data_IF_085339939172
#
_entry.id   IF_085339939172
#
_cell.length_a   1.000
_cell.length_b   1.000
_cell.length_c   1.000
_cell.angle_alpha   90.00
_cell.angle_beta   90.00
_cell.angle_gamma   90.00
#
_symmetry.space_group_name_H-M   'P 1'
#
loop_
_entity.id
_entity.type
_entity.pdbx_description
1 polymer ?
#
# COMPACT_ATOMS: atom_id res chain seq x y z
N UNK A 1 -53.40 -77.86 -50.22
CA UNK A 1 -53.90 -78.24 -48.91
C UNK A 1 -53.10 -77.58 -47.78
N UNK A 2 -51.95 -78.00 -47.57
CA UNK A 2 -50.83 -77.32 -46.84
C UNK A 2 -51.43 -75.09 -45.87
N UNK A 3 -51.34 -74.77 -47.18
CA UNK A 3 -51.45 -73.08 -46.96
C UNK A 3 -52.22 -73.05 -46.74
N UNK A 4 -53.98 -74.00 -46.42
CA UNK A 4 -54.74 -73.44 -46.04
C UNK A 4 -54.79 -73.59 -44.33
N UNK A 5 -53.76 -74.66 -43.99
CA UNK A 5 -53.92 -75.42 -42.64
C UNK A 5 -52.87 -74.22 -41.80
N UNK A 6 -52.01 -73.62 -42.45
CA UNK A 6 -51.36 -72.75 -41.60
C UNK A 6 -51.79 -71.45 -41.82
N UNK A 7 -52.96 -70.99 -42.63
CA UNK A 7 -53.41 -69.56 -42.27
C UNK A 7 -54.59 -70.04 -40.97
N UNK A 8 -54.50 -71.33 -40.91
CA UNK A 8 -55.88 -71.45 -39.22
C UNK A 8 -54.64 -71.31 -38.45
N UNK A 9 -53.79 -71.63 -38.25
CA UNK A 9 -52.67 -71.94 -37.27
C UNK A 9 -52.49 -70.31 -36.97
N UNK A 10 -51.96 -69.55 -38.02
CA UNK A 10 -51.98 -68.15 -37.63
C UNK A 10 -53.20 -67.26 -37.25
N UNK A 11 -53.93 -67.60 -37.20
CA UNK A 11 -55.52 -67.13 -36.86
C UNK A 11 -55.66 -67.54 -35.46
N UNK A 12 -55.19 -69.14 -35.39
CA UNK A 12 -55.68 -69.23 -33.79
C UNK A 12 -54.45 -68.49 -33.07
N UNK A 13 -53.30 -68.17 -33.19
CA UNK A 13 -52.42 -67.52 -32.67
C UNK A 13 -52.40 -66.31 -32.32
N UNK A 14 -53.50 -65.31 -33.30
CA UNK A 14 -53.81 -64.17 -33.58
C UNK A 14 -54.95 -64.03 -32.36
N UNK A 15 -55.95 -65.09 -32.21
CA UNK A 15 -57.19 -65.01 -31.23
C UNK A 15 -56.58 -65.34 -29.86
N UNK A 16 -55.38 -66.25 -29.55
CA UNK A 16 -54.57 -66.56 -28.03
C UNK A 16 -54.10 -64.99 -28.01
N UNK A 17 -53.02 -64.54 -29.01
CA UNK A 17 -52.66 -62.83 -28.71
C UNK A 17 -53.75 -62.07 -28.61
N UNK A 18 -54.90 -61.25 -29.07
CA UNK A 18 -56.15 -60.99 -28.37
C UNK A 18 -56.33 -61.36 -27.15
N UNK A 19 -56.49 -62.51 -26.87
CA UNK A 19 -56.93 -63.11 -25.11
C UNK A 19 -56.02 -62.51 -23.93
N UNK A 20 -54.59 -63.02 -24.46
CA UNK A 20 -53.26 -62.46 -23.75
C UNK A 20 -53.15 -60.96 -23.75
N UNK A 21 -53.84 -60.08 -24.27
CA UNK A 21 -53.87 -58.65 -24.39
C UNK A 21 -52.30 -58.11 -25.10
N UNK A 22 -51.73 -59.01 -25.94
CA UNK A 22 -50.87 -58.41 -27.16
C UNK A 22 -51.86 -58.16 -28.03
N UNK A 23 -52.03 -56.90 -27.94
CA UNK A 23 -53.11 -56.42 -29.44
C UNK A 23 -52.21 -56.06 -30.38
N UNK A 24 -51.31 -55.43 -30.51
CA UNK A 24 -50.31 -55.54 -31.74
C UNK A 24 -49.79 -56.24 -32.10
N UNK A 25 -49.07 -57.40 -31.31
CA UNK A 25 -48.78 -58.76 -32.04
C UNK A 25 -49.98 -59.28 -33.00
N UNK A 26 -50.94 -59.71 -32.03
CA UNK A 26 -52.53 -60.39 -33.09
C UNK A 26 -52.63 -59.40 -34.08
N UNK A 27 -53.00 -58.03 -34.18
CA UNK A 27 -53.06 -57.38 -35.36
C UNK A 27 -52.39 -57.58 -36.69
N UNK A 28 -50.80 -57.20 -35.98
CA UNK A 28 -50.14 -57.61 -37.33
C UNK A 28 -50.14 -59.15 -37.78
N UNK A 29 -50.60 -60.30 -37.17
CA UNK A 29 -50.65 -61.54 -37.82
C UNK A 29 -51.91 -61.83 -38.27
N UNK A 30 -53.37 -60.86 -38.03
CA UNK A 30 -54.35 -60.64 -38.99
C UNK A 30 -54.08 -59.42 -40.32
N UNK A 31 -52.93 -59.06 -40.44
CA UNK A 31 -52.61 -58.20 -41.19
C UNK A 31 -51.71 -59.06 -42.25
N UNK A 32 -50.74 -59.94 -42.08
CA UNK A 32 -50.25 -61.32 -42.89
C UNK A 32 -50.97 -61.78 -43.31
N UNK A 33 -51.58 -62.68 -42.65
CA UNK A 33 -53.22 -63.62 -43.32
C UNK A 33 -53.99 -62.89 -44.38
N UNK A 34 -54.22 -61.50 -43.82
CA UNK A 34 -54.87 -60.72 -44.80
C UNK A 34 -54.53 -60.30 -46.08
N UNK A 35 -53.09 -60.02 -46.08
CA UNK A 35 -52.04 -60.29 -47.27
C UNK A 35 -51.74 -61.53 -48.27
N UNK A 36 -51.71 -62.08 -47.37
CA UNK A 36 -51.89 -63.65 -47.72
C UNK A 36 -52.99 -64.03 -48.95
N UNK A 37 -54.10 -63.94 -47.93
CA UNK A 37 -55.70 -64.07 -48.63
C UNK A 37 -55.50 -63.21 -49.75
N UNK A 38 -55.16 -61.86 -49.59
CA UNK A 38 -55.22 -61.13 -50.98
C UNK A 38 -54.63 -61.59 -52.00
N UNK A 39 -53.22 -61.77 -52.05
CA UNK A 39 -52.10 -62.63 -52.74
C UNK A 39 -52.93 -64.42 -53.70
N UNK A 40 -53.72 -64.85 -53.19
CA UNK A 40 -54.44 -65.88 -53.12
C UNK A 40 -55.63 -65.73 -54.04
N UNK A 41 -56.05 -64.18 -54.06
CA UNK A 41 -57.29 -63.30 -54.74
C UNK A 41 -58.89 -65.00 -54.29
N UNK A 42 -58.95 -65.42 -53.72
CA UNK A 42 -60.37 -66.34 -52.86
C UNK A 42 -59.79 -66.48 -51.10
N UNK A 43 -60.76 -66.21 -50.95
CA UNK A 43 -60.96 -66.89 -49.07
C UNK A 43 -61.49 -68.41 -49.43
N UNK A 44 -60.58 -69.13 -48.44
CA UNK A 44 -61.71 -70.32 -48.19
C UNK A 44 -62.73 -70.52 -47.42
N UNK A 45 -63.66 -70.93 -48.12
CA UNK A 45 -65.20 -71.11 -47.43
C UNK A 45 -64.85 -71.61 -45.63
N UNK A 46 -64.32 -72.02 -45.59
CA UNK A 46 -63.87 -73.05 -44.18
C UNK A 46 -62.94 -71.65 -43.76
N UNK A 47 -61.93 -70.76 -44.13
CA UNK A 47 -61.17 -70.06 -42.83
C UNK A 47 -61.92 -68.75 -42.57
N UNK A 48 -63.44 -68.36 -43.62
CA UNK A 48 -63.83 -66.84 -44.21
C UNK A 48 -64.81 -66.46 -42.33
N UNK A 49 -65.36 -67.32 -41.87
CA UNK A 49 -65.69 -67.23 -40.16
C UNK A 49 -65.09 -66.50 -39.65
N UNK A 50 -63.88 -67.36 -39.13
CA UNK A 50 -62.30 -66.55 -38.19
C UNK A 50 -62.33 -65.83 -38.98
N UNK A 51 -61.41 -66.16 -39.91
CA UNK A 51 -60.92 -64.50 -40.30
C UNK A 51 -61.85 -63.36 -40.69
N UNK A 52 -63.20 -63.39 -40.57
CA UNK A 52 -63.99 -62.04 -40.43
C UNK A 52 -63.59 -62.07 -38.74
N UNK A 53 -64.13 -62.84 -38.43
CA UNK A 53 -63.96 -62.34 -36.64
C UNK A 53 -62.53 -62.10 -35.88
N UNK A 54 -61.51 -62.05 -36.60
CA UNK A 54 -59.97 -61.60 -36.09
C UNK A 54 -60.04 -60.65 -36.55
N UNK A 55 -60.43 -60.30 -37.70
CA UNK A 55 -60.85 -58.28 -38.71
C UNK A 55 -61.52 -57.85 -37.85
N UNK A 56 -62.46 -58.36 -37.33
CA UNK A 56 -63.65 -57.49 -36.83
C UNK A 56 -63.05 -57.11 -35.56
N UNK A 57 -62.42 -58.33 -34.41
CA UNK A 57 -61.15 -58.03 -33.67
C UNK A 57 -60.43 -57.08 -33.82
N UNK A 58 -59.50 -57.00 -35.02
CA UNK A 58 -58.57 -56.15 -35.41
C UNK A 58 -58.73 -55.10 -35.33
N UNK A 59 -60.30 -54.51 -36.33
CA UNK A 59 -60.58 -53.44 -36.24
C UNK A 59 -61.57 -52.74 -34.89
N UNK A 60 -61.89 -53.53 -34.10
CA UNK A 60 -62.27 -53.19 -32.88
C UNK A 60 -61.60 -52.71 -32.06
N UNK A 61 -60.22 -52.68 -32.22
CA UNK A 61 -59.68 -52.37 -31.16
C UNK A 61 -58.54 -51.22 -32.11
N UNK A 62 -58.59 -51.37 -32.98
CA UNK A 62 -58.06 -50.11 -33.92
C UNK A 62 -58.94 -48.99 -33.31
N UNK A 63 -60.66 -49.39 -33.32
CA UNK A 63 -61.26 -47.94 -32.78
C UNK A 63 -61.51 -47.87 -31.33
N UNK A 64 -61.25 -48.98 -30.65
CA UNK A 64 -60.88 -48.60 -28.87
C UNK A 64 -59.72 -47.68 -28.86
N UNK A 65 -58.60 -48.34 -29.46
CA UNK A 65 -57.41 -47.44 -29.94
C UNK A 65 -57.27 -46.01 -30.08
N UNK A 66 -58.15 -45.49 -31.52
CA UNK A 66 -58.28 -44.34 -32.12
C UNK A 66 -59.53 -43.88 -31.02
N UNK A 67 -60.33 -44.08 -30.12
CA UNK A 67 -61.52 -43.15 -29.35
C UNK A 67 -60.52 -43.39 -28.43
N UNK A 68 -59.33 -43.86 -27.47
CA UNK A 68 -58.26 -43.17 -26.89
C UNK A 68 -57.76 -42.07 -26.96
N UNK A 69 -57.29 -42.27 -27.89
CA UNK A 69 -56.14 -41.12 -28.96
C UNK A 69 -56.32 -39.87 -29.61
N UNK A 70 -57.29 -40.23 -30.45
CA UNK A 70 -57.65 -38.86 -30.99
C UNK A 70 -58.44 -37.57 -30.36
N UNK A 71 -59.39 -37.67 -29.09
CA UNK A 71 -59.19 -36.56 -27.96
C UNK A 71 -57.81 -36.09 -27.10
N UNK A 72 -56.43 -36.44 -27.20
CA UNK A 72 -55.47 -36.75 -26.29
C UNK A 72 -54.66 -35.67 -27.83
N UNK A 73 -55.18 -36.02 -29.36
CA UNK A 73 -54.27 -35.89 -30.80
C UNK A 73 -54.81 -34.35 -30.70
N UNK A 74 -56.21 -34.12 -30.32
CA UNK A 74 -56.71 -32.81 -30.46
C UNK A 74 -56.52 -31.88 -29.28
N UNK A 75 -55.68 -32.26 -27.91
CA UNK A 75 -55.64 -31.42 -26.94
C UNK A 75 -54.47 -31.39 -27.31
N UNK A 76 -53.54 -31.90 -28.06
CA UNK A 76 -51.88 -31.70 -28.77
C UNK A 76 -52.30 -30.26 -29.85
N UNK A 77 -53.12 -30.34 -30.43
CA UNK A 77 -53.50 -29.75 -31.37
C UNK A 77 -54.08 -28.40 -31.04
N UNK A 78 -54.75 -28.34 -29.57
CA UNK A 78 -55.61 -26.79 -29.18
C UNK A 78 -53.91 -26.52 -28.53
N UNK A 79 -52.82 -27.12 -28.13
CA UNK A 79 -51.91 -26.69 -27.45
C UNK A 79 -50.87 -26.00 -27.88
N UNK A 80 -50.70 -26.69 -29.25
CA UNK A 80 -49.76 -25.92 -29.68
C UNK A 80 -50.33 -24.51 -30.75
N UNK A 81 -51.78 -24.62 -31.04
CA UNK A 81 -52.57 -23.42 -31.49
C UNK A 81 -52.53 -22.46 -30.02
N UNK A 82 -52.26 -22.74 -28.84
CA UNK A 82 -52.23 -21.53 -28.01
C UNK A 82 -50.37 -21.01 -28.08
N UNK A 83 -49.76 -21.92 -28.28
CA UNK A 83 -48.44 -21.44 -28.48
C UNK A 83 -48.09 -20.73 -29.86
N UNK A 84 -48.66 -20.87 -31.05
CA UNK A 84 -49.38 -19.84 -32.31
C UNK A 84 -50.01 -18.66 -31.84
N UNK A 85 -50.81 -18.52 -31.04
CA UNK A 85 -51.27 -17.60 -30.38
C UNK A 85 -51.00 -16.67 -29.39
N UNK A 86 -50.41 -17.41 -28.06
CA UNK A 86 -49.56 -16.95 -27.78
C UNK A 86 -48.01 -17.14 -27.35
N UNK A 87 -47.26 -16.86 -28.06
CA UNK A 87 -46.08 -17.09 -28.14
C UNK A 87 -45.27 -16.90 -26.94
N UNK A 88 -44.25 -17.79 -26.69
CA UNK A 88 -43.60 -17.74 -25.16
C UNK A 88 -42.38 -16.90 -25.55
N UNK A 89 -42.18 -16.24 -24.15
CA UNK A 89 -41.50 -14.79 -24.02
C UNK A 89 -40.02 -15.58 -24.28
N UNK A 90 -39.69 -16.75 -24.37
CA UNK A 90 -38.35 -16.75 -25.15
C UNK A 90 -38.48 -17.86 -25.67
N UNK A 91 -37.92 -17.54 -27.14
CA UNK A 91 -37.69 -18.44 -28.72
C UNK A 91 -37.05 -19.95 -27.77
N UNK A 92 -35.86 -20.26 -26.85
CA UNK A 92 -35.79 -21.19 -26.59
C UNK A 92 -36.83 -22.46 -25.87
N UNK A 93 -37.63 -21.35 -25.10
CA UNK A 93 -38.86 -22.03 -23.99
C UNK A 93 -39.83 -22.87 -25.00
N UNK A 94 -40.25 -21.85 -26.18
CA UNK A 94 -41.01 -22.26 -27.22
C UNK A 94 -40.60 -23.24 -28.01
N UNK A 95 -39.09 -23.69 -28.28
CA UNK A 95 -38.50 -25.14 -29.18
C UNK A 95 -38.63 -25.96 -28.21
N UNK A 96 -38.21 -25.83 -26.83
CA UNK A 96 -38.69 -27.03 -26.07
C UNK A 96 -40.08 -27.67 -26.23
N UNK A 97 -40.66 -26.55 -25.49
CA UNK A 97 -42.60 -26.79 -25.46
C UNK A 97 -43.16 -27.74 -26.78
N UNK A 98 -42.31 -26.90 -28.40
CA UNK A 98 -42.66 -27.97 -29.38
C UNK A 98 -42.37 -29.24 -29.64
N UNK A 99 -41.32 -29.32 -29.46
CA UNK A 99 -40.35 -30.56 -29.26
C UNK A 99 -40.95 -31.84 -28.48
N UNK A 100 -41.69 -30.91 -27.23
CA UNK A 100 -42.32 -32.09 -26.16
C UNK A 100 -43.52 -32.11 -26.75
N UNK A 101 -44.18 -31.61 -27.35
CA UNK A 101 -46.08 -31.88 -28.36
C UNK A 101 -45.36 -32.94 -29.51
N UNK A 102 -44.87 -32.40 -30.60
CA UNK A 102 -44.02 -33.28 -31.36
C UNK A 102 -43.26 -35.18 -30.96
N UNK A 103 -43.33 -35.38 -29.63
CA UNK A 103 -42.76 -36.53 -29.13
C UNK A 103 -43.83 -37.01 -28.40
N UNK A 104 -44.75 -36.50 -27.91
CA UNK A 104 -46.03 -36.83 -26.95
C UNK A 104 -46.75 -37.40 -28.61
N UNK A 105 -46.89 -36.28 -29.71
CA UNK A 105 -47.53 -36.97 -30.89
C UNK A 105 -47.06 -37.76 -31.52
N UNK A 106 -45.93 -38.04 -31.38
CA UNK A 106 -45.32 -38.97 -31.74
C UNK A 106 -45.26 -40.64 -30.98
N UNK A 107 -45.35 -40.30 -30.07
CA UNK A 107 -45.81 -41.71 -28.65
C UNK A 107 -47.45 -42.33 -28.51
N UNK A 108 -47.94 -41.25 -29.43
CA UNK A 108 -49.57 -41.44 -29.80
C UNK A 108 -49.81 -42.18 -30.93
N UNK A 109 -48.94 -41.56 -32.08
CA UNK A 109 -48.82 -42.86 -33.21
C UNK A 109 -48.26 -44.23 -33.13
N UNK A 110 -46.90 -43.78 -32.26
CA UNK A 110 -46.74 -45.36 -31.78
C UNK A 110 -47.47 -46.35 -30.91
N UNK A 111 -48.14 -45.64 -30.22
CA UNK A 111 -49.29 -46.35 -29.36
C UNK A 111 -50.74 -46.82 -29.86
N UNK A 112 -51.24 -45.84 -30.98
CA UNK A 112 -52.73 -46.27 -31.21
C UNK A 112 -52.94 -46.10 -32.73
N UNK A 113 -53.94 -46.34 -33.31
CA UNK A 113 -54.06 -45.95 -34.76
C UNK A 113 -53.33 -44.74 -35.21
N UNK A 114 -52.74 -44.36 -35.73
CA UNK A 114 -52.23 -42.75 -36.82
C UNK A 114 -53.05 -42.23 -36.64
N UNK A 115 -52.59 -41.01 -36.54
CA UNK A 115 -54.00 -39.72 -36.63
C UNK A 115 -54.31 -39.70 -38.33
N UNK A 116 -55.98 -39.37 -38.40
CA UNK A 116 -56.73 -39.05 -39.58
C UNK A 116 -55.53 -37.69 -40.16
N UNK A 117 -55.85 -37.48 -41.32
CA UNK A 117 -54.79 -37.08 -42.47
C UNK A 117 -55.49 -35.39 -42.02
N UNK A 118 -56.57 -34.94 -41.60
CA UNK A 118 -56.76 -33.88 -41.47
C UNK A 118 -56.54 -33.16 -40.02
N UNK A 119 -56.68 -33.97 -38.54
CA UNK A 119 -55.74 -34.05 -37.96
C UNK A 119 -53.98 -34.20 -37.89
N UNK A 120 -53.20 -34.47 -38.59
CA UNK A 120 -52.02 -34.53 -39.17
C UNK A 120 -51.69 -33.31 -39.77
N UNK A 121 -52.21 -32.46 -40.66
CA UNK A 121 -52.30 -31.88 -41.68
C UNK A 121 -52.34 -30.60 -40.56
N UNK A 122 -53.32 -30.71 -39.59
CA UNK A 122 -53.58 -29.45 -38.84
C UNK A 122 -52.94 -28.93 -37.98
N UNK A 123 -52.25 -30.36 -37.05
CA UNK A 123 -51.01 -30.57 -35.81
C UNK A 123 -49.57 -29.61 -36.92
N UNK A 124 -49.54 -30.39 -38.43
CA UNK A 124 -48.06 -29.87 -38.98
C UNK A 124 -48.10 -28.48 -39.43
N UNK A 125 -49.49 -27.96 -39.81
CA UNK A 125 -49.34 -26.58 -39.97
C UNK A 125 -49.05 -25.66 -38.90
N UNK A 126 -49.51 -26.04 -37.40
CA UNK A 126 -49.58 -25.32 -36.64
C UNK A 126 -48.37 -25.17 -35.85
N UNK A 127 -47.98 -26.75 -35.84
CA UNK A 127 -46.32 -26.87 -35.41
C UNK A 127 -45.15 -25.84 -36.09
N UNK A 128 -45.42 -25.78 -38.10
CA UNK A 128 -44.22 -25.49 -38.34
C UNK A 128 -44.54 -23.38 -38.33
N UNK A 129 -45.98 -23.27 -38.20
CA UNK A 129 -46.24 -21.64 -37.62
C UNK A 129 -45.80 -21.37 -36.42
N UNK A 130 -45.57 -22.25 -35.47
CA UNK A 130 -45.18 -22.05 -34.01
C UNK A 130 -43.52 -22.33 -34.52
N UNK A 131 -42.61 -22.85 -35.11
CA UNK A 131 -41.40 -22.69 -35.15
C UNK A 131 -40.36 -21.70 -35.77
N UNK A 132 -41.82 -20.79 -36.83
CA UNK A 132 -41.27 -19.75 -37.95
C UNK A 132 -40.30 -18.63 -36.91
N UNK A 133 -40.83 -18.08 -35.70
CA UNK A 133 -39.82 -17.22 -35.34
C UNK A 133 -38.49 -17.56 -34.39
N UNK A 134 -38.95 -19.21 -33.98
CA UNK A 134 -37.51 -20.07 -33.33
C UNK A 134 -36.54 -19.94 -34.48
N UNK A 135 -37.15 -20.28 -35.71
CA UNK A 135 -36.21 -20.64 -36.55
C UNK A 135 -35.36 -19.23 -37.18
N UNK A 136 -35.43 -18.05 -36.68
CA UNK A 136 -35.18 -16.95 -37.32
C UNK A 136 -34.13 -16.43 -36.34
N UNK A 137 -34.94 -16.61 -35.12
CA UNK A 137 -33.45 -16.42 -33.57
C UNK A 137 -32.59 -17.42 -33.81
N UNK A 138 -32.45 -18.65 -33.78
CA UNK A 138 -31.19 -19.48 -34.13
C UNK A 138 -30.66 -19.29 -35.04
N UNK A 139 -31.44 -19.23 -36.70
CA UNK A 139 -30.40 -18.55 -37.52
C UNK A 139 -29.49 -17.15 -37.20
N UNK A 140 -30.58 -16.06 -36.58
CA UNK A 140 -29.31 -14.96 -36.40
C UNK A 140 -28.76 -14.92 -35.08
N UNK A 141 -28.61 -16.27 -34.23
CA UNK A 141 -27.71 -16.52 -33.16
C UNK A 141 -26.71 -17.41 -33.95
N UNK A 142 -26.95 -18.15 -34.79
CA UNK A 142 -25.93 -18.89 -35.56
C UNK A 142 -24.90 -17.73 -36.46
N UNK A 143 -25.13 -16.44 -36.97
CA UNK A 143 -24.86 -15.73 -37.89
C UNK A 143 -23.78 -14.69 -36.36
N UNK A 144 -24.47 -14.95 -35.23
CA UNK A 144 -23.40 -14.06 -34.41
C UNK A 144 -22.81 -14.80 -34.29
N UNK A 145 -22.48 -16.26 -33.95
CA UNK A 145 -21.45 -17.04 -33.77
C UNK A 145 -20.58 -17.59 -35.11
N UNK A 146 -20.97 -17.40 -35.93
CA UNK A 146 -20.12 -17.13 -36.97
C UNK A 146 -19.06 -15.68 -37.04
N UNK A 147 -19.72 -14.81 -37.03
CA UNK A 147 -18.95 -13.29 -37.14
C UNK A 147 -18.27 -13.51 -35.84
N UNK A 148 -18.89 -13.63 -34.49
CA UNK A 148 -17.94 -13.84 -34.02
C UNK A 148 -16.64 -14.95 -33.72
N UNK A 149 -16.95 -15.58 -34.36
CA UNK A 149 -15.43 -16.67 -34.93
C UNK A 149 -14.78 -16.14 -35.60
N UNK A 150 -14.97 -15.19 -36.63
CA UNK A 150 -14.19 -14.22 -37.63
C UNK A 150 -13.66 -13.17 -37.16
N UNK A 151 -14.01 -12.52 -35.97
CA UNK A 151 -13.61 -11.76 -34.73
C UNK A 151 -12.42 -12.30 -34.31
N UNK A 152 -12.73 -13.08 -33.72
CA UNK A 152 -11.48 -13.93 -33.29
C UNK A 152 -10.70 -14.48 -33.79
N UNK A 153 -10.16 -14.98 -35.23
CA UNK A 153 -9.32 -14.90 -36.11
C UNK A 153 -8.66 -13.65 -36.54
N UNK A 154 -9.48 -12.53 -36.62
CA UNK A 154 -9.06 -11.26 -36.82
C UNK A 154 -7.78 -10.88 -35.43
N UNK A 155 -8.34 -11.32 -34.34
CA UNK A 155 -7.59 -11.20 -33.02
C UNK A 155 -6.31 -11.66 -33.22
N UNK A 156 -6.15 -13.53 -33.99
CA UNK A 156 -5.22 -13.88 -33.62
C UNK A 156 -4.43 -13.32 -34.92
N UNK A 157 -4.74 -13.16 -36.20
CA UNK A 157 -3.95 -12.72 -37.07
C UNK A 157 -2.73 -11.39 -36.45
N UNK A 158 -3.99 -10.10 -35.74
CA UNK A 158 -2.98 -9.11 -35.16
C UNK A 158 -2.12 -9.34 -33.83
N UNK A 159 -2.06 -10.64 -33.24
CA UNK A 159 -1.21 -10.90 -32.69
C UNK A 159 0.01 -11.91 -33.20
N UNK A 160 -0.63 -12.71 -34.49
CA UNK A 160 0.41 -12.98 -34.96
C UNK A 160 1.71 -11.91 -35.84
N UNK A 161 1.16 -10.98 -35.74
CA UNK A 161 1.40 -9.90 -36.75
C UNK A 161 2.25 -8.88 -35.77
N UNK A 162 1.71 -8.67 -34.81
CA UNK A 162 3.15 -8.30 -33.18
C UNK A 162 3.85 -9.16 -33.76
N UNK A 163 3.77 -10.20 -33.40
CA UNK A 163 5.03 -11.32 -33.28
C UNK A 163 5.95 -10.73 -34.21
N UNK A 164 5.11 -11.07 -36.00
CA UNK A 164 6.15 -10.52 -37.09
C UNK A 164 7.18 -9.63 -36.90
N UNK A 165 6.20 -8.32 -36.81
CA UNK A 165 6.84 -6.57 -36.78
C UNK A 165 7.80 -6.13 -35.52
N UNK A 166 7.85 -7.59 -34.59
CA UNK A 166 8.45 -7.45 -33.15
C UNK A 166 10.04 -8.30 -33.00
N UNK A 167 9.55 -9.38 -33.72
CA UNK A 167 10.33 -10.74 -33.34
C UNK A 167 11.56 -9.88 -33.52
N UNK A 168 12.45 -9.50 -33.81
CA UNK A 168 13.36 -9.04 -34.13
C UNK A 168 14.46 -7.81 -33.01
N UNK A 169 13.33 -7.10 -32.58
CA UNK A 169 13.23 -6.31 -31.24
C UNK A 169 12.48 -6.41 -30.81
N UNK A 170 12.07 -6.78 -29.98
CA UNK A 170 10.84 -7.20 -28.53
C UNK A 170 11.14 -5.26 -27.82
N UNK A 171 9.61 -5.19 -27.48
CA UNK A 171 8.91 -3.97 -26.68
C UNK A 171 9.12 -4.54 -24.57
N UNK A 172 9.43 -4.19 -24.06
CA UNK A 172 9.40 -3.78 -22.40
C UNK A 172 8.15 -5.15 -21.78
N UNK A 173 8.73 -6.35 -21.41
CA UNK A 173 7.25 -6.90 -21.28
C UNK A 173 6.58 -6.28 -20.18
N UNK A 174 6.89 -5.15 -19.55
CA UNK A 174 4.84 -4.63 -19.78
C UNK A 174 4.49 -4.04 -20.61
N UNK A 175 4.82 -3.92 -21.80
CA UNK A 175 4.16 -3.19 -23.33
C UNK A 175 3.61 -4.67 -23.76
N UNK A 176 4.52 -5.45 -23.42
CA UNK A 176 3.70 -7.23 -23.55
C UNK A 176 2.61 -7.58 -23.20
N UNK A 177 2.94 -7.92 -21.50
CA UNK A 177 1.31 -7.85 -20.82
C UNK A 177 0.78 -6.99 -21.04
N UNK A 178 0.88 -5.89 -21.38
CA UNK A 178 -0.56 -5.14 -21.56
C UNK A 178 -0.82 -5.44 -23.19
N UNK A 179 -0.36 -5.70 -24.12
CA UNK A 179 -1.12 -5.83 -25.28
C UNK A 179 -1.66 -7.68 -25.03
N UNK A 180 -1.11 -8.61 -24.81
CA UNK A 180 -1.87 -9.75 -24.16
C UNK A 180 -3.02 -9.98 -23.74
N UNK A 181 -3.17 -8.90 -22.49
CA UNK A 181 -4.30 -8.78 -22.14
C UNK A 181 -5.32 -7.80 -22.79
N UNK A 182 -5.19 -7.23 -23.90
CA UNK A 182 -6.00 -6.17 -24.72
C UNK A 182 -6.88 -7.11 -25.49
N UNK A 183 -6.01 -7.76 -25.99
CA UNK A 183 -6.39 -9.24 -26.73
C UNK A 183 -7.40 -10.10 -26.07
N UNK A 184 -6.66 -10.81 -25.39
CA UNK A 184 -7.95 -11.23 -24.12
C UNK A 184 -9.03 -10.53 -23.65
N UNK A 185 -9.13 -9.48 -23.28
CA UNK A 185 -10.61 -8.50 -22.87
C UNK A 185 -11.26 -8.36 -24.21
N UNK A 186 -10.71 -8.36 -25.48
CA UNK A 186 -11.47 -8.17 -27.12
C UNK A 186 -12.19 -9.79 -26.92
N UNK A 187 -11.15 -10.71 -26.96
CA UNK A 187 -11.41 -12.00 -27.21
C UNK A 187 -12.66 -12.64 -26.49
N UNK A 188 -12.41 -12.03 -25.10
CA UNK A 188 -13.97 -12.43 -24.53
C UNK A 188 -15.35 -11.91 -24.83
N UNK A 189 -15.11 -10.78 -25.72
CA UNK A 189 -16.66 -9.79 -25.82
C UNK A 189 -17.47 -10.41 -26.98
N UNK A 190 -15.97 -11.53 -28.09
CA UNK A 190 -16.52 -12.17 -29.21
C UNK A 190 -16.93 -13.60 -28.18
N UNK A 191 -17.56 -14.21 -27.54
CA UNK A 191 -18.43 -15.45 -27.06
C UNK A 191 -20.06 -15.19 -27.33
N UNK A 192 -20.71 -16.40 -27.70
CA UNK A 192 -20.29 -17.99 -28.00
C UNK A 192 -19.88 -18.13 -29.54
N UNK A 193 -19.22 -18.82 -29.69
CA UNK A 193 -18.43 -19.08 -30.92
C UNK A 193 -19.26 -20.86 -31.39
N UNK A 194 -19.39 -21.30 -32.42
CA UNK A 194 -19.53 -23.11 -32.80
C UNK A 194 -18.71 -23.77 -32.11
N UNK A 195 -19.61 -24.62 -31.73
CA UNK A 195 -18.63 -25.42 -31.02
C UNK A 195 -17.99 -26.60 -31.85
N UNK A 196 -18.35 -26.71 -33.27
CA UNK A 196 -16.89 -26.91 -34.11
C UNK A 196 -15.72 -26.15 -34.27
N UNK A 197 -15.85 -24.84 -33.91
CA UNK A 197 -14.75 -23.72 -34.08
C UNK A 197 -13.86 -23.32 -32.65
N UNK A 198 -14.38 -23.70 -31.65
CA UNK A 198 -14.35 -23.38 -30.56
C UNK A 198 -12.62 -23.93 -29.64
N UNK A 199 -12.68 -25.31 -30.53
CA UNK A 199 -11.30 -26.15 -30.38
C UNK A 199 -10.14 -25.09 -31.20
N UNK A 200 -10.59 -25.01 -32.39
CA UNK A 200 -9.31 -24.50 -33.44
C UNK A 200 -9.00 -23.24 -33.10
N UNK A 201 -10.07 -22.75 -32.60
CA UNK A 201 -9.58 -21.05 -32.08
C UNK A 201 -9.01 -20.98 -30.87
N UNK A 202 -9.13 -21.94 -29.66
CA UNK A 202 -8.63 -21.95 -28.82
C UNK A 202 -6.70 -22.15 -28.53
N UNK A 203 -7.09 -23.10 -29.90
CA UNK A 203 -5.95 -23.95 -30.02
C UNK A 203 -4.76 -22.53 -30.93
N UNK A 204 -5.37 -22.18 -31.78
CA UNK A 204 -5.11 -21.11 -32.65
C UNK A 204 -4.56 -19.98 -31.58
N UNK A 205 -5.19 -19.34 -30.86
CA UNK A 205 -5.31 -18.21 -30.31
C UNK A 205 -3.53 -18.22 -28.66
N UNK A 206 -3.94 -19.84 -28.29
CA UNK A 206 -2.43 -19.87 -27.43
C UNK A 206 -1.01 -20.08 -28.42
N UNK A 207 -1.35 -20.74 -29.68
CA UNK A 207 0.29 -20.79 -30.40
C UNK A 207 0.57 -19.45 -30.98
N UNK A 208 -0.40 -18.48 -31.13
CA UNK A 208 0.09 -16.75 -31.38
C UNK A 208 0.45 -15.84 -30.01
N UNK A 209 -0.15 -16.75 -29.01
CA UNK A 209 0.27 -16.08 -27.68
C UNK A 209 1.53 -16.22 -27.35
N UNK A 210 2.10 -17.47 -27.46
CA UNK A 210 3.30 -18.50 -27.16
C UNK A 210 4.85 -17.45 -27.19
N UNK A 211 4.85 -17.03 -28.66
CA UNK A 211 6.18 -16.26 -28.84
C UNK A 211 6.58 -15.56 -27.69
N UNK A 212 4.90 -14.68 -27.59
CA UNK A 212 5.17 -13.08 -27.19
C UNK A 212 5.05 -13.15 -24.91
N UNK A 213 4.63 -14.71 -24.62
CA UNK A 213 4.77 -15.26 -23.63
C UNK A 213 6.17 -15.77 -23.22
N UNK A 214 6.69 -16.30 -23.89
CA UNK A 214 8.10 -16.41 -23.48
C UNK A 214 8.96 -15.22 -23.51
N UNK A 215 8.83 -14.75 -24.51
CA UNK A 215 10.05 -13.00 -24.52
C UNK A 215 9.40 -13.04 -23.02
N UNK A 216 8.35 -12.77 -22.54
CA UNK A 216 8.33 -11.89 -21.26
C UNK A 216 8.96 -12.51 -20.15
N UNK A 217 8.88 -13.92 -20.46
CA UNK A 217 9.61 -14.63 -19.85
C UNK A 217 11.10 -15.28 -19.24
N UNK A 218 11.57 -14.59 -20.56
CA UNK A 218 13.03 -14.66 -20.87
C UNK A 218 13.45 -13.00 -20.36
N UNK A 219 12.70 -12.12 -20.28
CA UNK A 219 13.07 -10.35 -20.16
C UNK A 219 13.14 -10.79 -18.30
N UNK A 220 12.31 -11.51 -17.59
CA UNK A 220 11.77 -11.19 -16.69
C UNK A 220 12.93 -12.19 -15.92
N UNK A 221 13.72 -13.21 -16.45
CA UNK A 221 14.50 -14.33 -16.09
C UNK A 221 15.84 -13.40 -16.13
N UNK A 222 16.26 -12.48 -16.81
CA UNK A 222 17.06 -11.57 -16.71
C UNK A 222 17.28 -10.76 -15.79
N UNK A 223 16.26 -10.09 -15.46
CA UNK A 223 16.00 -9.46 -14.13
C UNK A 223 15.86 -10.24 -12.87
N UNK A 224 15.15 -11.47 -12.52
CA UNK A 224 16.17 -12.36 -11.46
C UNK A 224 16.95 -12.57 -11.62
N UNK A 225 17.97 -13.01 -12.04
CA UNK A 225 19.10 -13.25 -12.39
C UNK A 225 19.97 -11.81 -12.31
N UNK A 226 19.67 -10.62 -12.45
CA UNK A 226 20.45 -9.36 -11.91
C UNK A 226 20.46 -9.07 -10.47
N UNK A 227 18.94 -9.82 -10.17
CA UNK A 227 18.38 -8.99 -9.06
C UNK A 227 19.19 -10.08 -7.95
N UNK A 228 19.57 -11.43 -8.32
CA UNK A 228 19.97 -12.58 -7.23
C UNK A 228 21.59 -12.39 -7.20
N UNK A 229 22.08 -11.61 -8.62
CA UNK A 229 23.53 -10.59 -8.10
C UNK A 229 23.63 -10.10 -7.33
N UNK A 230 22.39 -9.13 -7.02
CA UNK A 230 22.56 -8.15 -6.03
C UNK A 230 22.10 -8.52 -4.88
N UNK A 231 21.45 -9.38 -4.36
CA UNK A 231 21.92 -10.23 -3.20
C UNK A 231 23.13 -10.70 -3.02
N UNK A 232 23.28 -11.62 -3.83
CA UNK A 232 25.01 -11.83 -3.70
C UNK A 232 25.73 -10.58 -3.30
N UNK A 233 26.03 -9.60 -3.69
CA UNK A 233 26.40 -8.69 -3.57
C UNK A 233 26.34 -7.84 -2.09
N UNK A 234 24.97 -7.55 -1.73
CA UNK A 234 24.87 -7.63 -0.39
C UNK A 234 25.27 -8.83 0.46
N UNK A 235 25.64 -9.70 0.43
CA UNK A 235 25.87 -10.74 1.06
C UNK A 235 27.33 -10.75 1.28
N UNK A 236 28.05 -10.06 0.58
CA UNK A 236 29.46 -9.70 0.62
C UNK A 236 29.76 -8.99 1.08
N UNK A 237 28.97 -7.52 1.44
CA UNK A 237 29.61 -6.95 2.38
C UNK A 237 29.82 -7.19 3.50
N UNK A 238 31.25 -6.97 3.83
CA UNK A 238 31.79 -6.95 5.32
C UNK A 238 32.70 -5.88 5.68
N UNK A 239 32.11 -4.57 5.78
CA UNK A 239 33.17 -3.62 6.25
C UNK A 239 33.44 -3.70 7.57
N UNK A 240 34.42 -3.03 8.22
CA UNK A 240 34.62 -2.76 9.79
C UNK A 240 33.22 -1.60 10.04
N UNK A 241 33.07 -0.61 9.31
CA UNK A 241 32.14 0.30 9.67
C UNK A 241 31.17 0.01 9.35
N UNK A 242 29.63 -0.07 9.79
CA UNK A 242 28.32 -0.49 9.66
C UNK A 242 27.62 0.79 8.68
N UNK A 243 28.66 1.74 9.06
CA UNK A 243 27.27 2.85 8.34
C UNK A 243 27.68 2.76 6.61
N UNK A 244 28.98 2.77 6.76
CA UNK A 244 29.55 2.49 5.22
C UNK A 244 28.61 1.01 4.52
N UNK A 245 28.77 0.03 5.20
CA UNK A 245 27.80 -1.36 5.22
C UNK A 245 26.47 -0.73 4.75
N UNK A 246 25.86 -0.06 5.51
CA UNK A 246 24.27 1.12 5.25
C UNK A 246 24.42 1.29 3.92
N UNK A 247 25.28 2.31 4.17
CA UNK A 247 25.55 2.72 2.11
C UNK A 247 25.54 1.98 1.08
N UNK A 248 26.69 1.09 1.15
CA UNK A 248 26.92 0.04 0.10
C UNK A 248 25.22 -0.41 0.19
N UNK A 249 24.79 -0.93 0.78
CA UNK A 249 23.51 -1.79 0.67
C UNK A 249 22.40 -0.79 0.10
N UNK A 250 22.19 0.91 0.45
CA UNK A 250 21.49 1.44 -0.29
C UNK A 250 21.88 1.72 -1.66
N UNK A 251 22.82 1.75 -2.29
CA UNK A 251 23.49 1.98 -3.52
C UNK A 251 22.62 0.92 -4.35
N UNK A 252 23.28 -0.31 -3.56
CA UNK A 252 22.36 -1.19 -4.24
C UNK A 252 21.04 -1.34 -4.40
N UNK A 253 20.33 -0.68 -3.59
CA UNK A 253 18.90 -0.42 -3.44
C UNK A 253 18.62 0.36 -4.38
N UNK A 254 19.29 1.42 -5.07
CA UNK A 254 18.69 2.11 -6.28
C UNK A 254 19.27 1.17 -7.35
N UNK A 255 20.26 0.10 -7.73
CA UNK A 255 20.28 -0.79 -8.90
C UNK A 255 19.14 -1.60 -8.43
N UNK A 256 18.54 -2.08 -7.88
CA UNK A 256 17.20 -2.90 -7.36
C UNK A 256 16.63 -2.16 -7.91
N UNK A 257 16.22 -1.32 -7.82
CA UNK A 257 14.94 0.08 -8.47
C UNK A 257 15.35 -0.37 -9.95
N UNK A 258 16.37 0.05 -10.57
CA UNK A 258 16.80 0.14 -11.82
C UNK A 258 16.28 -1.26 -12.49
N UNK A 259 16.65 -1.98 -11.92
CA UNK A 259 16.78 -3.65 -12.74
C UNK A 259 15.27 -4.25 -13.04
N UNK A 260 14.11 -3.18 -12.15
CA UNK A 260 13.15 -3.37 -12.88
C UNK A 260 12.15 -4.59 -12.22
N UNK A 261 11.74 -5.10 -13.02
CA UNK A 261 10.10 -6.43 -12.57
C UNK A 261 10.70 -7.57 -12.58
N UNK A 262 10.62 -8.95 -11.97
CA UNK A 262 10.76 -10.14 -12.46
C UNK A 262 9.83 -10.76 -12.35
N UNK A 263 8.87 -10.35 -12.29
CA UNK A 263 7.78 -10.87 -12.49
C UNK A 263 6.49 -11.11 -10.74
N UNK A 264 5.39 -10.90 -11.19
CA UNK A 264 4.49 -11.04 -9.97
C UNK A 264 5.38 -12.53 -9.12
N UNK A 265 5.31 -13.76 -9.17
CA UNK A 265 5.45 -14.48 -8.56
C UNK A 265 7.34 -14.47 -7.70
N UNK A 266 8.00 -13.97 -8.47
CA UNK A 266 9.09 -13.90 -7.83
C UNK A 266 9.59 -12.68 -7.40
N UNK A 267 8.79 -11.31 -7.48
CA UNK A 267 9.64 -10.05 -6.91
C UNK A 267 9.15 -9.94 -5.11
N UNK A 268 8.28 -10.31 -5.12
CA UNK A 268 8.29 -10.68 -3.28
C UNK A 268 9.23 -11.52 -3.23
N UNK A 269 9.65 -12.69 -3.02
CA UNK A 269 10.60 -13.86 -2.80
C UNK A 269 12.09 -13.08 -3.01
N UNK A 270 12.07 -12.39 -4.15
CA UNK A 270 13.69 -11.76 -4.01
C UNK A 270 13.98 -10.42 -3.31
N UNK A 271 12.81 -10.10 -2.74
CA UNK A 271 12.91 -9.10 -2.35
C UNK A 271 12.88 -8.82 -1.05
N UNK A 272 12.33 -10.20 -0.02
CA UNK A 272 12.31 -10.38 1.00
C UNK A 272 14.02 -10.85 1.16
N UNK A 273 13.91 -12.06 0.22
CA UNK A 273 15.99 -12.26 0.54
C UNK A 273 16.89 -11.14 0.40
N UNK A 274 16.29 -10.15 -0.23
CA UNK A 274 17.41 -8.82 -0.23
C UNK A 274 17.35 -8.19 0.50
N UNK A 275 16.14 -8.00 1.34
CA UNK A 275 15.88 -7.52 2.96
C UNK A 275 16.54 -8.12 3.78
N UNK A 276 16.35 -9.42 3.67
CA UNK A 276 17.00 -10.33 4.63
C UNK A 276 18.28 -10.46 4.80
N UNK A 277 18.91 -10.57 3.57
CA UNK A 277 20.36 -9.90 3.56
C UNK A 277 21.00 -8.77 4.54
N UNK A 278 20.34 -7.74 4.21
CA UNK A 278 20.28 -5.89 4.77
C UNK A 278 20.46 -6.30 6.26
N UNK A 279 19.25 -7.14 6.96
CA UNK A 279 18.76 -7.12 8.02
C UNK A 279 20.20 -7.11 9.47
N UNK A 280 21.34 -7.47 8.90
CA UNK A 280 22.07 -7.79 10.11
C UNK A 280 23.17 -6.49 10.06
N UNK A 281 23.06 -5.31 9.23
CA UNK A 281 23.46 -4.12 8.94
C UNK A 281 22.68 -3.02 9.98
N UNK A 282 21.04 -3.11 9.84
CA UNK A 282 20.23 -2.50 10.62
C UNK A 282 20.18 -2.55 12.17
N UNK A 283 20.40 -4.52 12.66
CA UNK A 283 20.48 -4.64 13.95
C UNK A 283 22.05 -4.12 14.50
N UNK A 284 23.06 -4.61 14.13
CA UNK A 284 24.07 -3.81 14.46
C UNK A 284 23.78 -2.40 14.77
N UNK A 285 23.29 -1.60 13.66
CA UNK A 285 23.31 -0.12 13.95
C UNK A 285 22.23 0.09 15.36
N UNK A 286 21.24 -0.61 15.45
CA UNK A 286 20.51 -0.50 16.84
C UNK A 286 21.44 -0.91 17.90
N UNK A 287 21.83 -1.92 17.78
CA UNK A 287 22.65 -2.28 18.96
C UNK A 287 23.82 -0.88 19.50
N UNK A 288 24.31 -0.34 18.37
CA UNK A 288 25.11 0.20 18.69
C UNK A 288 24.60 1.81 18.91
N UNK A 289 23.25 2.35 18.81
CA UNK A 289 22.69 3.68 19.19
C UNK A 289 21.83 2.91 20.92
N UNK A 290 22.06 1.59 20.92
CA UNK A 290 21.66 1.66 22.13
C UNK A 290 22.51 1.47 23.20
N UNK A 291 23.64 0.93 22.73
CA UNK A 291 25.29 1.16 23.63
C UNK A 291 25.16 2.79 23.48
N UNK A 292 25.21 3.59 22.78
CA UNK A 292 25.25 5.26 23.21
C UNK A 292 24.33 5.92 23.67
N UNK A 293 23.13 5.15 23.80
CA UNK A 293 21.87 5.43 25.05
C UNK A 293 22.16 5.05 26.23
N UNK A 294 22.86 4.32 26.48
CA UNK A 294 23.66 3.51 27.81
C UNK A 294 24.11 4.48 28.14
N UNK A 295 25.58 4.76 27.48
CA UNK A 295 26.57 5.88 27.92
C UNK A 295 25.89 7.04 28.13
N UNK A 296 24.92 7.71 27.35
CA UNK A 296 24.60 8.99 27.37
C UNK A 296 23.69 9.17 28.73
N UNK A 297 22.95 8.07 29.38
CA UNK A 297 22.38 8.00 30.55
C UNK A 297 23.49 8.07 31.55
N UNK A 298 23.74 7.53 31.59
CA UNK A 298 25.22 7.43 32.80
C UNK A 298 25.98 8.92 33.05
N UNK A 299 26.22 9.57 31.36
CA UNK A 299 26.56 10.79 31.51
C UNK A 299 25.70 11.71 32.04
N UNK A 300 24.22 11.63 32.00
CA UNK A 300 23.32 12.23 32.61
C UNK A 300 23.85 12.30 33.65
N UNK A 301 23.48 11.03 34.08
CA UNK A 301 23.94 10.92 35.80
C UNK A 301 25.21 11.62 36.64
N UNK A 302 26.04 12.02 35.66
CA UNK A 302 27.65 12.60 36.47
C UNK A 302 26.77 13.71 35.97
N UNK A 303 26.59 14.10 35.12
CA UNK A 303 25.85 15.70 34.93
C UNK A 303 25.11 16.26 36.14
N UNK A 304 23.94 15.06 36.83
CA UNK A 304 23.14 15.28 37.90
C UNK A 304 23.70 15.69 38.88
N UNK A 305 24.97 14.72 39.20
CA UNK A 305 25.67 14.65 40.24
C UNK A 305 26.25 15.77 40.48
N UNK A 306 26.83 16.45 39.62
CA UNK A 306 28.21 17.33 38.97
C UNK A 306 29.38 16.51 39.59
N UNK A 307 29.63 15.28 39.26
CA UNK A 307 30.76 14.51 39.27
C UNK A 307 31.91 15.01 37.96
N UNK A 308 31.78 15.36 37.25
CA UNK A 308 32.57 15.69 35.89
C UNK A 308 32.18 17.22 35.54
N UNK A 309 33.54 17.81 35.04
CA UNK A 309 33.25 19.48 34.29
C UNK A 309 32.73 19.19 32.97
N UNK A 310 31.73 20.66 32.97
CA UNK A 310 31.17 20.84 31.91
C UNK A 310 32.08 20.58 30.35
N UNK A 311 33.62 20.91 30.55
CA UNK A 311 34.49 20.04 29.64
C UNK A 311 34.48 18.59 28.95
N UNK A 312 34.76 17.89 30.51
CA UNK A 312 34.83 16.55 30.06
C UNK A 312 33.65 15.92 29.39
N UNK A 313 32.49 16.27 29.92
CA UNK A 313 31.00 16.20 30.12
C UNK A 313 30.28 16.46 28.28
N UNK A 314 31.26 17.24 27.40
CA UNK A 314 31.61 17.21 26.44
C UNK A 314 32.34 16.78 25.40
N UNK A 315 33.18 15.92 26.35
CA UNK A 315 34.16 15.33 25.49
C UNK A 315 33.72 13.96 25.10
N UNK A 316 33.25 13.54 26.01
CA UNK A 316 33.23 12.19 26.16
C UNK A 316 31.67 12.02 25.26
N UNK A 317 30.62 13.42 25.34
CA UNK A 317 29.33 12.96 24.73
C UNK A 317 29.45 13.11 23.30
N UNK A 318 30.99 13.61 22.77
CA UNK A 318 31.40 13.83 21.00
C UNK A 318 31.93 12.20 20.56
N UNK A 319 31.84 11.35 22.03
CA UNK A 319 32.46 10.04 21.80
C UNK A 319 30.87 9.20 21.10
N UNK A 320 29.85 9.85 21.70
CA UNK A 320 28.68 8.98 21.12
C UNK A 320 28.18 9.51 19.71
N UNK A 321 28.92 8.98 18.69
CA UNK A 321 28.74 9.17 17.42
C UNK A 321 27.43 8.69 16.54
N UNK A 322 27.22 7.78 17.03
CA UNK A 322 25.44 6.95 16.45
C UNK A 322 24.53 7.74 17.27
N UNK A 323 24.81 8.93 18.21
CA UNK A 323 23.48 9.64 18.71
C UNK A 323 23.67 11.17 17.90
N UNK A 324 24.65 11.94 17.11
CA UNK A 324 25.04 12.87 16.49
C UNK A 324 23.24 12.89 15.96
N UNK A 325 23.03 14.17 16.09
CA UNK A 325 21.59 14.94 15.85
C UNK A 325 20.66 14.14 15.88
N UNK A 326 20.41 13.37 17.18
CA UNK A 326 19.85 13.45 18.07
C UNK A 326 18.86 14.33 19.01
N UNK A 327 17.46 13.52 19.65
CA UNK A 327 16.85 14.97 20.33
C UNK A 327 17.80 14.63 21.85
N UNK A 328 17.72 13.75 21.91
CA UNK A 328 18.42 12.62 23.54
C UNK A 328 20.11 13.62 23.50
N UNK A 329 20.69 13.64 22.55
CA UNK A 329 22.02 14.44 22.65
C UNK A 329 21.84 15.59 22.85
N UNK A 330 20.89 16.38 21.72
CA UNK A 330 20.82 17.96 21.54
C UNK A 330 20.34 18.29 23.29
N UNK A 331 19.40 17.74 23.70
CA UNK A 331 19.18 18.08 25.22
C UNK A 331 19.73 18.11 26.34
N UNK A 332 20.71 16.82 26.10
CA UNK A 332 21.92 16.96 27.45
C UNK A 332 23.00 18.11 26.45
N UNK A 333 23.34 17.94 25.83
CA UNK A 333 24.52 19.23 25.53
C UNK A 333 23.70 20.69 25.87
N UNK A 334 22.06 20.92 25.72
CA UNK A 334 21.89 22.56 26.34
C UNK A 334 21.79 22.37 28.20
N UNK A 335 21.88 20.70 28.74
CA UNK A 335 22.04 21.15 30.44
C UNK A 335 23.44 21.05 30.26
N UNK A 336 24.53 20.54 29.38
CA UNK A 336 25.82 20.94 29.72
C UNK A 336 26.23 22.88 29.74
N UNK A 337 25.80 23.42 28.76
CA UNK A 337 25.68 24.64 28.46
C UNK A 337 25.23 25.52 29.74
N UNK A 338 23.78 24.77 30.69
CA UNK A 338 23.31 25.60 31.57
C UNK A 338 24.02 25.35 33.31
N UNK A 339 24.67 24.21 33.27
CA UNK A 339 26.00 23.87 34.19
C UNK A 339 27.11 24.46 33.90
N UNK A 340 27.21 25.04 32.65
CA UNK A 340 29.16 25.79 32.42
C UNK A 340 28.35 27.69 33.12
N UNK A 341 27.20 27.79 32.56
CA UNK A 341 26.32 28.99 32.57
C UNK A 341 26.53 28.92 34.18
N UNK A 342 25.83 28.19 34.99
CA UNK A 342 26.32 28.60 36.51
C UNK A 342 27.40 28.70 37.07
N UNK A 343 28.57 27.27 36.74
CA UNK A 343 29.58 27.83 37.14
C UNK A 343 30.35 29.19 36.92
N UNK A 344 30.06 29.71 35.47
CA UNK A 344 30.71 31.27 35.43
C UNK A 344 29.85 31.98 36.25
N UNK A 345 28.29 31.50 36.67
CA UNK A 345 27.95 32.55 37.26
C UNK A 345 28.10 32.77 38.83
N UNK A 346 28.59 31.29 39.85
CA UNK A 346 29.11 31.03 40.89
C UNK A 346 30.77 32.11 41.05
N UNK A 347 31.50 32.37 40.14
CA UNK A 347 32.32 32.52 39.73
C UNK A 347 32.16 33.86 39.47
N UNK A 348 31.75 34.70 38.66
CA UNK A 348 31.25 35.64 39.00
C UNK A 348 30.96 36.25 39.90
N UNK A 349 30.20 35.76 40.86
CA UNK A 349 29.52 36.20 42.45
C UNK A 349 30.68 36.01 42.88
N UNK A 350 31.47 34.92 43.03
CA UNK A 350 33.21 35.03 43.84
C UNK A 350 33.79 36.08 43.48
N UNK A 351 33.66 36.41 42.29
CA UNK A 351 35.01 37.47 41.95
C UNK A 351 34.13 38.70 42.74
N UNK A 352 32.94 39.02 42.69
CA UNK A 352 32.46 40.67 43.05
C UNK A 352 32.58 40.42 44.91
N UNK A 353 32.14 39.51 44.75
CA UNK A 353 32.49 39.04 46.62
C UNK A 353 33.81 40.05 47.35
N UNK A 354 34.95 39.28 46.44
CA UNK A 354 36.61 39.16 46.53
C UNK A 354 36.51 41.10 46.39
N UNK A 355 36.05 42.02 45.48
CA UNK A 355 35.42 43.49 45.52
C UNK A 355 35.51 44.04 46.45
N UNK A 356 33.93 43.37 46.76
CA UNK A 356 33.26 44.13 48.37
C UNK A 356 34.30 44.03 49.41
N UNK A 357 34.83 42.81 49.32
CA UNK A 357 36.20 43.31 50.79
C UNK A 357 37.10 43.80 50.64
N UNK A 358 37.36 45.02 49.64
CA UNK A 358 38.29 45.34 49.66
C UNK A 358 38.91 46.75 50.64
N UNK A 359 37.42 47.50 50.87
CA UNK A 359 37.43 47.86 52.24
C UNK A 359 37.66 47.02 53.32
N UNK A 360 37.26 46.40 53.80
CA UNK A 360 38.07 45.64 55.11
C UNK A 360 39.04 44.97 55.04
N UNK A 361 39.87 44.78 53.76
CA UNK A 361 41.21 44.66 53.74
C UNK A 361 41.94 46.04 53.89
N UNK A 362 41.81 46.78 53.47
CA UNK A 362 42.03 48.23 53.74
C UNK A 362 42.35 48.47 55.53
N UNK A 363 41.11 47.84 56.31
CA UNK A 363 41.12 48.26 57.26
C UNK A 363 42.01 47.01 58.71
N UNK A 364 42.15 46.31 57.75
CA UNK A 364 43.43 45.08 58.53
C UNK A 364 42.11 44.06 59.17
N UNK A 365 40.79 44.34 58.85
CA UNK A 365 39.86 43.40 59.42
C UNK A 365 39.66 42.23 58.69
N UNK A 366 40.49 41.55 57.47
CA UNK A 366 40.28 40.72 56.33
C UNK A 366 41.40 40.21 55.29
N UNK A 367 42.14 39.04 55.49
CA UNK A 367 43.19 38.85 54.49
C UNK A 367 42.76 38.42 53.29
N UNK A 368 43.70 39.11 52.43
CA UNK A 368 43.55 38.40 50.91
C UNK A 368 44.14 36.89 50.60
N UNK A 369 42.76 36.01 50.48
CA UNK A 369 42.91 35.02 50.41
C UNK A 369 42.21 34.83 48.69
N UNK A 370 43.25 34.02 47.83
CA UNK A 370 42.84 33.51 46.29
C UNK A 370 42.26 34.37 45.42
N UNK A 371 42.14 35.92 45.93
CA UNK A 371 41.16 36.82 44.61
C UNK A 371 42.07 37.11 43.64
N UNK A 372 41.52 37.06 42.16
CA UNK A 372 42.18 37.07 41.30
C UNK A 372 41.64 39.12 41.27
N UNK A 373 42.41 39.88 42.12
CA UNK A 373 42.25 41.00 42.06
C UNK A 373 43.39 42.11 40.98
N UNK A 374 43.38 42.72 40.03
CA UNK A 374 44.45 44.06 40.02
C UNK A 374 46.00 44.50 41.00
N UNK A 375 47.43 43.57 41.20
CA UNK A 375 47.95 44.36 42.06
C UNK A 375 47.86 45.79 42.12
N UNK A 376 47.42 46.83 40.82
CA UNK A 376 47.22 48.30 40.97
C UNK A 376 46.60 48.65 41.64
N UNK A 377 45.40 47.62 41.88
CA UNK A 377 44.78 47.89 43.46
C UNK A 377 45.11 47.44 44.52
N UNK A 378 45.55 46.68 44.67
CA UNK A 378 46.01 46.13 45.68
C UNK A 378 47.29 46.89 46.26
N UNK A 379 48.27 47.05 45.56
CA UNK A 379 49.46 48.43 45.52
C UNK A 379 48.65 49.38 46.28
N UNK A 380 47.65 50.10 45.42
CA UNK A 380 46.80 51.27 45.51
C UNK A 380 46.43 51.65 47.16
N UNK A 381 45.80 49.86 47.96
CA UNK A 381 45.33 49.70 49.24
C UNK A 381 46.62 49.95 50.50
N UNK A 382 47.67 49.10 49.93
CA UNK A 382 49.06 49.33 51.09
C UNK A 382 50.18 50.45 50.78
N UNK A 383 49.68 51.64 49.55
CA UNK A 383 50.85 52.68 49.50
C UNK A 383 49.91 53.91 49.58
N UNK A 384 48.86 53.65 50.51
CA UNK A 384 47.77 54.81 51.05
C UNK A 384 48.80 55.85 51.63
N UNK A 385 49.37 56.76 51.14
CA UNK A 385 50.47 58.05 51.27
C UNK A 385 49.63 58.84 51.39
N UNK A 386 49.24 59.27 50.55
CA UNK A 386 48.04 60.62 50.12
C UNK A 386 46.91 61.34 51.18
N UNK A 387 47.08 62.43 51.44
CA UNK A 387 46.44 63.11 52.26
C UNK A 387 44.78 62.69 51.80
N UNK A 388 43.71 62.63 52.72
CA UNK A 388 42.47 62.41 52.62
C UNK A 388 41.76 63.28 51.08
N UNK A 389 41.28 62.69 49.98
CA UNK A 389 40.81 63.62 49.24
C UNK A 389 39.30 63.11 48.86
N UNK A 390 38.32 63.76 49.94
CA UNK A 390 37.02 63.41 49.92
C UNK A 390 36.30 63.64 48.84
N UNK A 391 36.34 64.57 47.81
CA UNK A 391 35.86 65.17 46.51
C UNK A 391 36.22 63.85 45.26
N UNK A 392 37.57 63.78 45.05
CA UNK A 392 38.06 62.54 44.26
C UNK A 392 37.13 61.28 45.22
N UNK A 393 37.25 60.59 45.85
CA UNK A 393 36.40 59.49 46.45
C UNK A 393 34.82 59.55 46.32
N UNK A 394 34.40 60.54 46.53
CA UNK A 394 32.62 61.16 46.17
C UNK A 394 32.73 60.54 44.33
N UNK A 395 34.02 61.58 43.28
CA UNK A 395 33.94 61.13 42.08
C UNK A 395 33.63 59.94 41.89
N UNK A 396 35.03 59.40 42.33
CA UNK A 396 34.98 57.58 42.21
C UNK A 396 33.86 56.75 42.54
N UNK A 397 33.06 57.40 43.46
CA UNK A 397 31.55 56.62 43.82
C UNK A 397 30.59 56.94 43.16
N UNK A 398 30.63 58.22 42.65
CA UNK A 398 29.75 58.69 41.89
C UNK A 398 29.68 58.39 40.24
N UNK A 399 30.88 58.16 39.62
CA UNK A 399 31.58 57.67 38.28
C UNK A 399 30.57 55.91 38.63
N UNK A 400 31.38 54.99 39.41
CA UNK A 400 30.97 54.15 39.44
C UNK A 400 29.23 53.29 39.31
N UNK A 401 28.45 54.23 39.97
CA UNK A 401 27.04 54.31 40.39
C UNK A 401 26.62 54.95 38.75
N UNK A 402 27.17 55.31 38.45
CA UNK A 402 26.80 56.27 36.97
C UNK A 402 27.22 55.09 35.93
N UNK A 403 28.23 54.21 35.46
CA UNK A 403 28.70 53.35 34.89
C UNK A 403 27.38 51.94 35.08
N UNK A 404 27.48 51.76 36.62
CA UNK A 404 26.13 50.65 37.48
C UNK A 404 24.88 51.25 36.94
N UNK A 405 24.64 52.01 36.28
CA UNK A 405 22.85 52.50 35.97
C UNK A 405 22.40 52.98 37.47
N UNK A 406 23.25 53.50 38.82
CA UNK A 406 22.24 53.46 39.90
C UNK A 406 22.44 54.72 40.03
N UNK A 407 20.82 55.26 40.20
CA UNK A 407 20.61 56.59 41.21
C UNK A 407 22.17 57.23 42.44
N UNK A 408 22.60 58.29 41.98
CA UNK A 408 23.74 58.86 43.32
C UNK A 408 22.42 59.43 44.42
N UNK A 409 23.01 60.05 45.32
CA UNK A 409 21.83 60.81 46.10
C UNK A 409 22.31 61.48 45.68
N UNK A 410 20.99 62.48 46.38
CA UNK A 410 20.57 64.32 45.80
C UNK A 410 21.82 65.26 45.64
N UNK A 411 22.09 64.73 47.19
CA UNK A 411 23.61 65.85 47.15
C UNK A 411 24.45 65.68 46.03
N UNK A 412 24.77 64.68 45.65
CA UNK A 412 25.93 64.39 44.56
C UNK A 412 25.47 64.73 42.90
N UNK A 413 24.04 65.04 43.19
CA UNK A 413 23.54 65.37 41.37
C UNK A 413 23.94 66.14 40.72
N UNK A 414 24.87 67.49 41.06
CA UNK A 414 25.41 68.67 40.45
C UNK A 414 26.59 67.67 39.74
N UNK A 415 27.38 66.88 41.03
CA UNK A 415 28.81 65.87 40.39
C UNK A 415 28.07 65.10 39.70
N UNK A 416 27.09 64.25 39.31
CA UNK A 416 26.52 63.18 38.34
C UNK A 416 26.61 64.19 37.03
N UNK A 417 25.60 64.86 37.20
CA UNK A 417 25.46 65.93 35.26
C UNK A 417 27.07 66.08 35.15
N UNK A 418 28.02 66.60 36.19
CA UNK A 418 29.38 66.94 35.18
C UNK A 418 30.04 65.76 35.04
N UNK A 419 29.60 64.49 35.70
CA UNK A 419 30.70 63.34 35.18
C UNK A 419 30.27 62.79 34.22
N UNK A 420 28.71 62.78 33.88
CA UNK A 420 28.18 62.29 32.51
C UNK A 420 27.93 63.23 31.74
N UNK A 421 28.36 64.50 31.64
CA UNK A 421 28.69 65.18 30.72
C UNK A 421 30.44 64.90 30.26
N UNK A 422 31.31 64.79 31.36
CA UNK A 422 32.52 64.34 30.83
C UNK A 422 32.72 63.05 29.66
N UNK A 423 31.99 61.91 30.53
CA UNK A 423 32.03 60.61 30.08
C UNK A 423 31.29 60.50 28.32
N UNK A 424 30.54 62.04 28.40
CA UNK A 424 30.15 61.85 26.63
C UNK A 424 30.94 62.40 26.13
N UNK A 425 31.40 63.54 26.43
CA UNK A 425 33.20 64.17 25.92
C UNK A 425 33.96 63.20 25.69
N UNK A 426 34.22 61.94 26.69
CA UNK A 426 35.20 60.97 26.19
C UNK A 426 34.64 60.04 25.24
N UNK A 427 33.61 60.05 25.25
CA UNK A 427 33.21 59.33 23.79
C UNK A 427 33.40 59.90 22.59
N UNK A 428 33.05 60.67 22.58
CA UNK A 428 32.54 61.87 21.49
C UNK A 428 34.67 61.69 20.72
N UNK A 429 35.60 62.02 21.40
CA UNK A 429 36.99 62.27 21.76
C UNK A 429 37.72 60.68 21.89
N UNK A 430 37.38 59.51 22.21
CA UNK A 430 38.37 58.70 22.75
C UNK A 430 38.52 57.70 22.03
N UNK A 431 36.75 57.24 21.49
CA UNK A 431 36.31 56.36 20.98
C UNK A 431 35.86 55.12 22.54
N UNK A 432 35.54 53.53 22.06
CA UNK A 432 35.00 52.89 22.85
C UNK A 432 36.07 52.60 24.35
N UNK A 433 35.60 53.13 25.43
CA UNK A 433 36.38 53.27 26.49
C UNK A 433 36.28 51.66 27.04
N UNK A 434 37.55 51.04 27.16
CA UNK A 434 37.39 49.68 28.56
C UNK A 434 36.84 49.87 29.67
N UNK A 435 35.82 49.45 29.85
CA UNK A 435 35.12 50.05 31.26
C UNK A 435 36.00 48.51 32.25
N UNK A 436 36.67 47.69 32.11
CA UNK A 436 37.56 47.09 33.28
C UNK A 436 38.59 47.87 33.58
N UNK A 437 39.09 48.20 32.76
CA UNK A 437 40.32 49.34 33.00
C UNK A 437 40.20 50.65 33.63
N UNK A 438 38.66 51.12 33.00
CA UNK A 438 37.63 52.57 33.83
C UNK A 438 38.02 52.19 35.18
N UNK A 439 37.12 50.81 35.69
CA UNK A 439 37.39 50.36 36.99
C UNK A 439 38.00 50.52 37.65
N UNK A 440 38.76 49.93 37.23
CA UNK A 440 40.34 49.66 37.70
C UNK A 440 40.94 50.73 38.19
N UNK A 441 40.74 51.64 37.37
CA UNK A 441 41.20 53.30 37.39
C UNK A 441 40.76 53.51 38.53
N UNK A 442 39.17 53.98 38.64
CA UNK A 442 38.38 54.36 39.78
C UNK A 442 38.72 53.34 41.03
N UNK A 443 39.14 52.26 41.12
CA UNK A 443 39.18 51.68 42.27
C UNK A 443 40.31 52.10 42.55
N UNK A 444 41.50 52.25 42.24
CA UNK A 444 42.73 52.47 41.85
C UNK A 444 43.05 54.09 42.76
N UNK A 445 42.45 55.50 41.92
CA UNK A 445 41.84 56.46 42.56
C UNK A 445 41.35 56.37 43.98
N UNK A 446 39.98 55.69 43.97
CA UNK A 446 39.61 55.81 45.38
C UNK A 446 40.72 55.55 46.36
N UNK A 447 41.44 54.26 46.32
CA UNK A 447 42.33 53.91 47.71
C UNK A 447 43.51 54.12 47.81
N UNK A 448 43.74 55.21 46.54
CA UNK A 448 45.49 55.66 46.78
C UNK A 448 44.80 57.31 47.39
N UNK A 449 43.38 57.81 47.48
CA UNK A 449 42.91 59.34 48.40
C UNK A 449 42.57 58.94 49.68
N UNK A 450 42.27 57.70 49.99
CA UNK A 450 42.12 57.11 51.24
C UNK A 450 42.80 56.18 52.12
N UNK A 451 43.40 57.14 53.23
CA UNK A 451 44.68 56.69 54.29
C UNK A 451 43.47 55.52 54.90
N UNK A 452 43.89 54.54 55.49
CA UNK A 452 43.66 53.52 56.30
C UNK A 452 43.36 54.32 57.79
N UNK A 453 43.98 55.29 58.40
CA UNK A 453 44.25 56.03 59.55
C UNK A 453 42.75 56.81 59.48
N UNK A 454 41.86 57.35 58.42
CA UNK A 454 40.94 58.10 57.91
C UNK A 454 39.61 57.58 57.16
N UNK A 455 40.05 56.44 57.41
CA UNK A 455 38.73 55.52 56.92
C UNK A 455 37.76 55.54 57.81
N UNK A 456 36.85 56.74 58.00
CA UNK A 456 35.63 56.75 59.54
C UNK A 456 34.18 56.66 58.71
N UNK A 457 33.35 57.01 59.05
CA UNK A 457 32.03 56.00 59.14
C UNK A 457 31.00 56.86 57.54
N UNK A 458 32.13 58.34 57.02
CA UNK A 458 31.56 58.92 56.11
C UNK A 458 32.16 58.06 54.83
N UNK A 459 33.56 57.48 54.63
CA UNK A 459 34.29 56.71 53.58
C UNK A 459 33.46 55.08 53.63
N UNK A 460 33.05 54.57 54.93
CA UNK A 460 32.58 53.44 54.65
C UNK A 460 31.23 53.23 54.31
N UNK A 461 30.19 54.46 53.93
CA UNK A 461 28.69 55.19 53.43
C UNK A 461 29.28 55.06 52.09
N UNK A 462 30.71 55.68 51.75
CA UNK A 462 30.92 55.81 50.28
C UNK A 462 30.98 54.31 49.65
N UNK A 463 32.10 53.60 50.85
CA UNK A 463 31.90 52.00 50.07
C UNK A 463 30.87 51.05 50.13
N UNK A 464 29.81 51.21 51.11
CA UNK A 464 28.82 50.62 50.60
C UNK A 464 28.43 50.94 49.40
N UNK A 465 28.02 52.38 48.97
CA UNK A 465 27.28 52.67 47.33
C UNK A 465 28.79 51.97 46.91
N UNK A 466 29.64 52.16 46.72
CA UNK A 466 30.32 51.17 45.21
C UNK A 466 30.30 49.95 46.09
N UNK A 467 30.33 49.16 46.71
CA UNK A 467 29.77 47.72 46.71
C UNK A 467 28.53 47.49 45.97
N UNK A 468 27.67 48.21 46.36
CA UNK A 468 26.09 48.10 45.41
C UNK A 468 26.69 48.64 43.90
N UNK A 469 27.19 49.29 43.95
CA UNK A 469 27.40 49.61 42.32
C UNK A 469 28.40 48.62 41.35
N UNK A 470 29.08 47.58 42.57
CA UNK A 470 30.00 46.58 41.76
C UNK A 470 28.76 45.06 41.51
N UNK A 471 27.91 45.19 42.34
CA UNK A 471 26.96 43.92 41.80
C UNK A 471 26.15 44.07 40.83
N UNK A 472 26.14 45.51 39.72
CA UNK A 472 25.78 45.54 38.52
C UNK A 472 26.75 46.15 37.67
N UNK A 473 28.63 45.90 37.99
CA UNK A 473 29.54 45.72 37.21
C UNK A 473 30.09 44.20 37.30
N UNK A 474 29.16 43.36 38.02
CA UNK A 474 30.14 42.06 37.65
C UNK A 474 30.52 41.79 36.35
N UNK A 475 29.89 41.85 35.25
CA UNK A 475 30.82 41.35 34.09
C UNK A 475 32.01 42.25 33.73
N UNK A 476 32.13 43.62 33.88
CA UNK A 476 32.85 44.67 33.50
C UNK A 476 33.80 44.93 34.75
N UNK A 477 34.19 43.71 36.12
CA UNK A 477 35.12 43.58 36.65
C UNK A 477 36.86 43.12 36.17
N UNK A 478 37.73 44.08 36.33
CA UNK A 478 38.95 43.42 36.21
C UNK A 478 39.46 42.23 36.46
#
# INVERSE_FOLDING_TARGET
METSKDLFKDLDQAEKLFADGAIKKAQKVVRDVNSQIKKSGKIPNKLRHKFNAALAQSRYYDDVSSFAANPKRNELIDAIKNIVENPSDSHKKQANIIHDLQTKWQLLDLSSRPAGREQWQAFNELTNKAWEPCKEFFDELKEKKIQNAAQRRILITKMNKYVEDNSSKWPEARSLINFINSIFNEWKEYAPVLDKDLKKLRDEYYEAKKPISKEIERQENIVIKAKESLIAKVDLINDEDNDACIKKFNDLKQQWKLAGSAGRKNDNKLWDKFNKSADRFFNAKKEDVEKDLEALKLLSIDLKNKTKSPSELRSEAALLINLNKTKEIQVFMKKIKAYQDSIAQEISIAKVESYKNLYEILLDKKTLEGSNIPKSILNAIKTSENKLDKDKLTYSCVKLEIMAEIESLKKDAKLRQTIQFEMLADKFNKGANDKKALIEKLLVGFYSNLPAKDAGADEEKLWTRISNALDNLSNDLP
#
